data_IF_060338927320
#
_entry.id   IF_060338927320
#
_cell.length_a   1.000
_cell.length_b   1.000
_cell.length_c   1.000
_cell.angle_alpha   90.00
_cell.angle_beta   90.00
_cell.angle_gamma   90.00
#
_symmetry.space_group_name_H-M   'P 1'
#
loop_
_entity.id
_entity.type
_entity.pdbx_description
1 polymer ?
#
# COMPACT_ATOMS: atom_id res chain seq x y z
N UNK A 1 20.18 -34.25 -9.72
CA UNK A 1 19.53 -35.34 -9.04
C UNK A 1 18.07 -35.20 -9.26
N UNK A 2 17.05 -36.35 -9.51
CA UNK A 2 16.12 -36.55 -9.90
C UNK A 2 15.29 -35.59 -8.23
N UNK A 3 14.42 -34.37 -8.62
CA UNK A 3 13.81 -34.10 -7.67
C UNK A 3 12.67 -35.69 -6.87
N UNK A 4 12.82 -36.38 -5.86
CA UNK A 4 11.81 -37.50 -6.08
C UNK A 4 10.38 -37.23 -5.66
N UNK A 5 10.17 -36.11 -5.52
CA UNK A 5 8.82 -35.33 -5.41
C UNK A 5 8.16 -34.85 -6.26
N UNK A 6 8.44 -34.87 -7.94
CA UNK A 6 7.69 -34.00 -9.02
C UNK A 6 7.38 -35.67 -9.89
N UNK A 7 6.01 -35.65 -10.33
CA UNK A 7 5.63 -36.37 -11.11
C UNK A 7 5.13 -35.75 -12.16
N UNK A 8 5.55 -35.95 -13.67
CA UNK A 8 5.06 -35.71 -14.41
C UNK A 8 3.99 -36.07 -15.58
N UNK A 9 3.19 -35.12 -16.33
CA UNK A 9 2.17 -35.80 -16.18
C UNK A 9 1.92 -34.87 -17.98
N UNK A 10 0.98 -36.16 -18.85
CA UNK A 10 0.55 -35.33 -20.31
C UNK A 10 -1.01 -35.25 -20.51
N UNK A 11 -1.55 -34.01 -19.95
CA UNK A 11 -2.77 -33.69 -20.42
C UNK A 11 -3.58 -34.06 -21.73
N UNK A 12 -3.20 -33.96 -22.62
CA UNK A 12 -3.82 -34.63 -24.05
C UNK A 12 -3.06 -36.45 -24.24
N UNK A 13 -2.76 -37.02 -23.71
CA UNK A 13 -2.58 -38.69 -23.88
C UNK A 13 -2.72 -39.44 -22.47
N UNK A 14 -2.78 -38.13 -21.43
CA UNK A 14 -3.17 -39.19 -20.12
C UNK A 14 -1.60 -40.13 -20.06
N UNK A 15 -0.24 -39.87 -20.17
CA UNK A 15 1.17 -40.41 -20.37
C UNK A 15 1.77 -40.08 -18.70
N UNK A 16 2.08 -40.98 -18.26
CA UNK A 16 3.12 -40.30 -17.34
C UNK A 16 4.55 -40.77 -17.44
N UNK A 17 5.11 -39.84 -18.36
CA UNK A 17 6.40 -40.51 -18.53
C UNK A 17 7.41 -40.09 -17.41
N UNK A 18 8.39 -41.05 -17.27
CA UNK A 18 9.41 -41.00 -15.93
C UNK A 18 10.42 -40.50 -16.79
N UNK A 19 11.07 -40.03 -18.01
CA UNK A 19 11.70 -39.35 -18.01
C UNK A 19 11.51 -37.44 -18.19
N UNK A 20 12.44 -36.77 -17.62
CA UNK A 20 12.42 -35.65 -17.44
C UNK A 20 12.18 -34.42 -18.56
N UNK A 21 11.46 -34.14 -19.38
CA UNK A 21 11.58 -33.83 -21.30
C UNK A 21 10.63 -32.59 -21.16
N UNK A 22 10.20 -31.76 -22.37
CA UNK A 22 9.13 -30.42 -22.11
C UNK A 22 8.36 -31.20 -23.03
N UNK A 23 8.36 -31.95 -23.75
CA UNK A 23 7.05 -32.60 -24.72
C UNK A 23 7.03 -33.88 -24.92
N UNK A 24 5.67 -34.23 -24.63
CA UNK A 24 5.73 -35.81 -24.69
C UNK A 24 6.12 -36.18 -25.60
N UNK A 25 6.71 -37.62 -25.88
CA UNK A 25 7.25 -38.49 -26.98
C UNK A 25 5.82 -38.55 -27.84
N UNK A 26 4.87 -38.97 -27.20
CA UNK A 26 4.01 -39.39 -28.26
C UNK A 26 2.86 -38.49 -28.95
N UNK A 27 2.84 -37.67 -27.99
CA UNK A 27 1.87 -36.39 -28.65
C UNK A 27 2.11 -35.12 -28.87
N UNK A 28 3.64 -35.07 -28.60
CA UNK A 28 4.42 -33.35 -28.62
C UNK A 28 3.68 -32.81 -27.60
N UNK A 29 2.88 -32.46 -27.11
CA UNK A 29 2.18 -31.31 -26.24
C UNK A 29 3.08 -31.33 -24.86
N UNK A 30 2.66 -30.08 -24.60
CA UNK A 30 4.15 -29.96 -23.42
C UNK A 30 3.69 -30.42 -22.06
N UNK A 31 4.78 -31.20 -21.51
CA UNK A 31 4.28 -31.65 -19.97
C UNK A 31 3.62 -30.86 -19.35
N UNK A 32 3.24 -31.61 -17.88
CA UNK A 32 2.68 -30.82 -16.81
C UNK A 32 3.59 -31.78 -15.56
N UNK A 33 3.97 -30.61 -14.24
CA UNK A 33 4.53 -31.58 -13.29
C UNK A 33 3.53 -31.58 -12.32
N UNK A 34 3.61 -31.66 -11.34
CA UNK A 34 3.25 -32.59 -9.91
C UNK A 34 3.82 -32.28 -8.43
N UNK A 35 3.83 -31.82 -7.62
CA UNK A 35 4.63 -32.01 -6.56
C UNK A 35 4.25 -32.43 -5.31
N UNK A 36 4.36 -33.77 -5.10
CA UNK A 36 3.84 -34.70 -4.39
C UNK A 36 3.87 -33.78 -2.92
N UNK A 37 5.13 -33.80 -2.69
CA UNK A 37 5.11 -32.97 -1.31
C UNK A 37 4.46 -31.16 -1.31
N UNK A 38 3.96 -30.52 -2.07
CA UNK A 38 3.29 -29.39 -1.78
C UNK A 38 2.23 -29.39 -2.32
N UNK A 39 1.49 -30.35 -3.32
CA UNK A 39 0.33 -30.56 -3.97
C UNK A 39 0.43 -29.42 -5.11
N UNK A 40 1.28 -28.74 -5.47
CA UNK A 40 0.89 -27.42 -6.52
C UNK A 40 1.64 -28.25 -7.82
N UNK A 41 1.09 -28.14 -8.68
CA UNK A 41 1.31 -28.36 -10.73
C UNK A 41 1.38 -26.70 -10.99
N UNK A 42 2.30 -27.64 -12.42
CA UNK A 42 1.90 -26.27 -13.38
C UNK A 42 2.61 -26.90 -14.41
N UNK A 43 2.77 -25.90 -15.64
CA UNK A 43 3.58 -26.52 -16.99
C UNK A 43 4.85 -26.63 -16.52
N UNK A 44 5.94 -27.30 -17.76
CA UNK A 44 7.21 -27.55 -17.76
C UNK A 44 8.01 -26.17 -17.60
N UNK A 45 7.47 -25.14 -18.37
CA UNK A 45 8.43 -24.08 -18.12
C UNK A 45 8.33 -23.48 -16.71
N UNK A 46 7.80 -23.74 -16.06
CA UNK A 46 7.57 -23.23 -14.63
C UNK A 46 7.92 -24.51 -13.39
N UNK A 47 8.60 -25.87 -13.77
CA UNK A 47 8.93 -26.11 -12.83
C UNK A 47 10.38 -25.90 -12.03
N UNK A 48 10.95 -25.03 -13.00
CA UNK A 48 12.90 -24.82 -12.44
C UNK A 48 12.17 -23.72 -11.49
N UNK A 49 11.60 -22.79 -11.51
CA UNK A 49 10.89 -21.73 -10.69
C UNK A 49 10.42 -22.42 -9.33
N UNK A 50 9.49 -23.35 -9.40
CA UNK A 50 8.66 -24.25 -8.30
C UNK A 50 9.85 -24.88 -7.47
N UNK A 51 10.77 -25.45 -7.98
CA UNK A 51 11.58 -26.74 -7.40
C UNK A 51 12.71 -26.14 -7.01
N UNK A 52 13.38 -24.53 -7.25
CA UNK A 52 14.10 -23.80 -6.41
C UNK A 52 13.12 -22.70 -5.10
N UNK A 53 12.38 -23.01 -5.08
CA UNK A 53 11.37 -22.35 -4.30
C UNK A 53 10.92 -23.34 -2.98
N UNK A 54 10.80 -24.15 -3.31
CA UNK A 54 10.03 -25.29 -2.68
C UNK A 54 10.54 -26.43 -2.02
N UNK A 55 10.41 -26.00 -0.49
CA UNK A 55 11.18 -26.95 0.76
C UNK A 55 11.11 -28.48 0.72
N UNK A 56 10.05 -28.93 -0.11
CA UNK A 56 10.22 -30.48 -0.40
C UNK A 56 11.03 -31.04 -1.45
N UNK A 57 10.91 -29.97 -2.61
CA UNK A 57 11.73 -30.09 -4.19
C UNK A 57 13.36 -30.53 -3.68
N UNK A 58 13.72 -29.47 -3.02
CA UNK A 58 15.20 -28.94 -2.41
C UNK A 58 15.71 -28.59 -0.58
N UNK A 59 15.39 -30.14 0.06
CA UNK A 59 15.38 -29.52 1.58
C UNK A 59 16.60 -28.85 1.53
N UNK A 60 18.13 -29.77 1.28
CA UNK A 60 19.28 -29.07 1.06
C UNK A 60 19.48 -27.32 1.17
N UNK A 61 18.72 -26.83 0.32
CA UNK A 61 18.58 -25.40 0.24
C UNK A 61 18.31 -24.76 1.44
N UNK A 62 17.26 -25.35 1.87
CA UNK A 62 16.56 -24.83 2.95
C UNK A 62 17.18 -24.57 4.58
N UNK A 63 17.99 -25.48 4.37
CA UNK A 63 19.11 -25.56 6.15
C UNK A 63 20.07 -24.41 5.61
N UNK A 64 20.69 -24.17 4.23
CA UNK A 64 21.86 -23.14 3.97
C UNK A 64 21.01 -21.67 3.74
N UNK A 65 19.53 -21.92 3.19
CA UNK A 65 18.67 -20.48 3.46
C UNK A 65 18.83 -20.10 5.27
N UNK A 66 18.27 -20.75 6.11
CA UNK A 66 18.59 -20.73 7.12
C UNK A 66 19.44 -20.44 8.10
N UNK A 67 20.25 -21.21 8.14
CA UNK A 67 21.46 -20.91 8.19
C UNK A 67 22.28 -19.66 7.61
N UNK A 68 21.89 -18.88 6.39
CA UNK A 68 22.52 -17.67 5.67
C UNK A 68 21.44 -16.80 6.43
N UNK A 69 20.37 -16.84 6.69
CA UNK A 69 19.08 -15.62 7.08
C UNK A 69 19.91 -15.34 8.60
N UNK A 70 19.88 -16.46 9.56
CA UNK A 70 20.83 -16.42 11.11
C UNK A 70 21.98 -15.55 10.95
N UNK A 71 22.37 -16.28 9.97
CA UNK A 71 23.95 -15.29 9.64
C UNK A 71 24.02 -13.79 9.71
N UNK A 72 23.06 -13.74 8.74
CA UNK A 72 22.75 -12.04 8.20
C UNK A 72 22.31 -11.06 9.40
N UNK A 73 21.17 -11.90 10.49
CA UNK A 73 20.16 -11.45 11.66
C UNK A 73 21.63 -11.27 12.36
N UNK A 74 22.85 -12.28 12.78
CA UNK A 74 23.66 -12.07 13.62
C UNK A 74 24.37 -11.07 12.81
N UNK A 75 24.81 -10.70 12.26
CA UNK A 75 25.82 -9.40 11.01
C UNK A 75 24.52 -8.44 11.24
N UNK A 76 23.50 -8.01 10.85
CA UNK A 76 23.12 -6.69 11.31
C UNK A 76 23.24 -6.74 12.83
N UNK A 77 22.71 -7.30 13.45
CA UNK A 77 22.86 -7.34 14.88
C UNK A 77 24.34 -6.78 15.73
N UNK A 78 25.23 -7.23 15.32
CA UNK A 78 26.21 -6.85 15.42
C UNK A 78 26.70 -5.24 14.98
N UNK A 79 26.61 -4.82 13.90
CA UNK A 79 26.32 -3.60 13.21
C UNK A 79 25.15 -2.34 13.71
N UNK A 80 24.71 -3.06 14.60
CA UNK A 80 23.53 -1.94 15.44
C UNK A 80 23.89 -1.91 17.02
N UNK A 81 25.02 -3.26 17.55
CA UNK A 81 25.77 -2.73 19.01
C UNK A 81 26.78 -2.04 18.37
N UNK A 82 27.50 -1.59 17.19
CA UNK A 82 28.62 -0.52 17.56
C UNK A 82 27.92 0.71 17.01
N UNK A 83 26.50 0.99 16.46
CA UNK A 83 26.06 2.22 16.60
C UNK A 83 25.28 2.48 18.44
N UNK A 84 25.27 1.55 19.31
CA UNK A 84 25.30 1.41 20.77
C UNK A 84 25.97 2.69 21.02
N UNK A 85 26.79 2.64 20.51
CA UNK A 85 28.31 3.10 21.34
C UNK A 85 27.99 4.94 21.25
N UNK A 86 27.72 4.93 19.75
CA UNK A 86 26.94 6.70 19.70
C UNK A 86 25.46 7.19 20.31
N UNK A 87 25.97 8.48 20.61
CA UNK A 87 25.47 9.16 21.84
C UNK A 87 23.63 8.91 20.80
N UNK A 88 22.75 9.00 21.46
CA UNK A 88 21.28 9.15 21.23
C UNK A 88 21.28 10.25 20.09
N UNK A 89 21.51 11.62 20.14
CA UNK A 89 21.82 12.55 19.15
C UNK A 89 22.46 12.39 17.93
N UNK A 90 23.68 11.51 17.78
CA UNK A 90 24.22 11.16 16.34
C UNK A 90 23.31 10.51 15.75
N UNK A 91 23.20 9.02 16.34
CA UNK A 91 21.97 8.31 15.78
C UNK A 91 20.34 8.79 14.91
N UNK A 92 19.91 9.77 15.73
CA UNK A 92 18.65 10.65 15.53
C UNK A 92 19.37 11.63 13.94
N UNK A 93 20.43 12.25 14.37
CA UNK A 93 21.23 13.22 13.09
C UNK A 93 20.61 12.25 11.97
N UNK A 94 21.52 11.17 12.07
CA UNK A 94 22.30 9.89 10.77
C UNK A 94 20.77 9.73 10.21
N UNK A 95 19.59 9.32 11.43
CA UNK A 95 18.24 8.97 11.06
C UNK A 95 17.49 10.26 10.30
N UNK A 96 17.78 11.33 10.59
CA UNK A 96 17.26 12.21 10.15
C UNK A 96 18.11 12.36 8.69
N UNK A 97 19.17 12.80 8.19
CA UNK A 97 19.74 12.88 6.85
C UNK A 97 19.05 11.51 6.14
N UNK A 98 19.29 10.44 6.79
CA UNK A 98 18.93 8.99 5.94
C UNK A 98 17.55 9.47 5.09
N UNK A 99 16.62 9.58 6.13
CA UNK A 99 15.12 10.16 5.67
C UNK A 99 14.90 11.24 5.17
N UNK A 100 15.96 12.29 4.78
CA UNK A 100 15.61 13.30 3.74
C UNK A 100 16.54 12.74 2.83
N UNK A 101 17.13 12.12 2.25
CA UNK A 101 17.57 11.62 1.31
C UNK A 101 16.53 10.32 0.69
N UNK A 102 16.32 9.74 1.43
CA UNK A 102 15.38 9.15 0.81
C UNK A 102 13.99 9.82 0.60
N UNK A 103 13.49 10.32 1.15
CA UNK A 103 12.52 11.61 0.73
C UNK A 103 12.64 12.09 -0.76
N UNK A 104 13.84 12.60 -0.81
CA UNK A 104 14.04 13.73 -2.45
C UNK A 104 14.12 12.38 -3.10
N UNK A 105 14.72 11.40 -3.11
CA UNK A 105 15.32 10.68 -4.39
C UNK A 105 14.05 10.01 -4.33
N UNK A 106 13.04 9.50 -3.47
CA UNK A 106 12.21 8.19 -3.18
C UNK A 106 10.41 8.87 -3.52
N UNK A 107 10.41 9.58 -2.73
CA UNK A 107 9.28 10.30 -2.90
C UNK A 107 8.57 11.02 -4.08
N UNK A 108 9.28 11.84 -4.71
CA UNK A 108 8.96 12.60 -6.23
C UNK A 108 9.13 11.40 -7.50
N UNK A 109 9.74 10.38 -7.45
CA UNK A 109 10.00 9.37 -8.34
C UNK A 109 9.01 8.52 -8.62
N UNK A 110 8.18 8.24 -7.24
CA UNK A 110 6.84 7.10 -7.24
C UNK A 110 5.22 8.06 -6.64
N UNK A 111 5.54 9.11 -6.49
CA UNK A 111 4.53 10.19 -6.10
C UNK A 111 4.54 11.32 -7.08
N UNK A 112 3.71 11.17 -7.82
CA UNK A 112 3.47 13.06 -8.55
C UNK A 112 1.85 12.82 -9.07
N UNK A 113 1.51 14.01 -9.23
CA UNK A 113 0.28 14.50 -9.89
C UNK A 113 0.68 14.05 -11.56
N UNK A 114 -0.29 13.41 -11.99
CA UNK A 114 -0.26 13.63 -13.79
C UNK A 114 -0.32 14.78 -14.51
N UNK A 115 0.50 14.99 -15.36
CA UNK A 115 0.31 16.04 -15.87
C UNK A 115 -1.26 16.25 -16.79
N UNK A 116 -1.14 14.82 -17.33
CA UNK A 116 -2.57 14.37 -17.96
C UNK A 116 -3.79 14.68 -17.37
N UNK A 117 -3.63 14.74 -16.04
CA UNK A 117 -4.59 14.04 -15.72
C UNK A 117 -6.37 14.40 -15.80
N UNK A 118 -6.86 15.62 -16.22
CA UNK A 118 -7.74 16.15 -16.89
C UNK A 118 -8.32 15.27 -18.50
N UNK A 119 -7.20 15.02 -19.17
CA UNK A 119 -7.33 14.20 -20.53
C UNK A 119 -7.41 12.39 -20.34
N UNK A 120 -6.92 11.92 -18.91
CA UNK A 120 -7.04 10.76 -18.79
C UNK A 120 -8.49 9.85 -18.69
N UNK A 121 -8.82 9.01 -19.81
CA UNK A 121 -9.59 8.26 -19.38
C UNK A 121 -10.04 7.43 -18.16
N UNK A 122 -10.57 7.41 -17.04
CA UNK A 122 -11.25 6.64 -16.31
C UNK A 122 -11.53 5.12 -16.49
N UNK A 123 -11.85 4.30 -16.29
CA UNK A 123 -12.34 3.00 -16.19
C UNK A 123 -13.76 3.34 -16.59
N UNK A 124 -14.48 2.96 -17.33
CA UNK A 124 -15.93 3.39 -18.06
C UNK A 124 -16.89 3.23 -16.54
N UNK A 125 -17.69 4.10 -16.85
CA UNK A 125 -18.68 4.99 -16.09
C UNK A 125 -19.06 5.69 -16.08
N UNK A 126 -20.17 6.55 -15.32
CA UNK A 126 -21.09 7.46 -15.15
C UNK A 126 -19.89 8.94 -14.65
N UNK A 127 -18.75 8.59 -14.25
CA UNK A 127 -17.77 9.79 -13.69
C UNK A 127 -16.36 10.36 -14.37
N UNK A 128 -16.53 10.25 -15.42
CA UNK A 128 -16.04 10.77 -16.63
C UNK A 128 -15.15 12.09 -16.13
N UNK A 129 -15.87 13.04 -15.24
CA UNK A 129 -15.02 14.15 -14.93
C UNK A 129 -14.33 14.01 -13.41
N UNK A 130 -14.54 12.78 -12.90
CA UNK A 130 -13.66 12.48 -11.86
C UNK A 130 -12.59 11.52 -11.99
N UNK A 131 -11.13 12.36 -11.49
CA UNK A 131 -10.33 11.96 -11.96
C UNK A 131 -8.98 11.64 -10.68
N UNK A 132 -9.60 12.34 -8.97
CA UNK A 132 -8.88 11.56 -8.09
C UNK A 132 -9.94 10.97 -6.74
N UNK A 133 -9.56 10.66 -6.04
CA UNK A 133 -10.43 10.35 -4.94
C UNK A 133 -9.33 10.69 -3.42
N UNK A 134 -10.33 11.11 -2.74
CA UNK A 134 -9.47 11.57 -1.43
C UNK A 134 -9.73 10.97 -0.02
N UNK A 135 -9.06 10.49 0.78
CA UNK A 135 -9.27 10.22 1.88
C UNK A 135 -8.48 10.49 3.06
N UNK A 136 -8.55 10.36 4.74
CA UNK A 136 -7.52 10.76 5.62
C UNK A 136 -7.72 9.25 5.80
N UNK A 137 -6.25 9.34 6.28
CA UNK A 137 -6.00 8.35 7.36
C UNK A 137 -5.18 8.93 8.33
N UNK A 138 -4.73 8.14 9.56
CA UNK A 138 -3.92 8.29 10.75
C UNK A 138 -3.16 7.70 10.81
N UNK A 139 -1.90 8.01 12.07
CA UNK A 139 -1.78 7.56 13.00
C UNK A 139 -1.27 6.90 14.20
N UNK A 140 -1.70 5.76 15.03
CA UNK A 140 -1.98 6.26 16.16
C UNK A 140 -0.96 6.67 17.11
N UNK A 141 -0.87 7.30 18.08
CA UNK A 141 -0.12 7.65 18.76
C UNK A 141 -0.15 7.40 20.20
N UNK A 142 0.91 7.45 20.85
CA UNK A 142 0.55 7.38 22.51
C UNK A 142 -0.41 8.48 23.14
N UNK A 143 -0.78 8.50 24.11
CA UNK A 143 -1.80 9.54 25.25
C UNK A 143 -0.62 10.67 25.36
N UNK A 144 -0.81 11.81 24.69
CA UNK A 144 0.07 12.70 25.33
C UNK A 144 0.16 13.03 26.74
N UNK A 145 0.96 13.57 27.37
CA UNK A 145 0.79 14.15 28.89
C UNK A 145 0.20 15.25 29.08
N UNK A 146 0.37 16.30 28.79
CA UNK A 146 -0.47 17.71 28.45
C UNK A 146 -1.76 17.46 27.97
N UNK A 147 -2.88 18.36 28.98
CA UNK A 147 -3.99 18.09 28.31
C UNK A 147 -4.22 19.35 27.09
N UNK A 148 -3.27 20.03 26.33
CA UNK A 148 -3.64 20.83 25.29
C UNK A 148 -3.42 19.97 24.11
N UNK A 149 -2.37 19.00 24.78
CA UNK A 149 -1.52 17.88 23.10
C UNK A 149 -3.14 16.64 23.09
N UNK A 150 -3.61 16.60 24.39
CA UNK A 150 -4.58 15.80 24.04
C UNK A 150 -5.55 16.38 23.10
N UNK A 151 -6.16 17.67 23.37
CA UNK A 151 -7.18 18.21 22.82
C UNK A 151 -6.88 17.85 21.41
N UNK A 152 -5.38 18.77 20.79
CA UNK A 152 -4.80 18.35 19.64
C UNK A 152 -4.63 17.21 18.69
N UNK A 153 -4.71 15.80 19.45
CA UNK A 153 -4.18 14.95 19.09
C UNK A 153 -5.34 14.30 18.73
N UNK A 154 -6.93 14.68 19.83
CA UNK A 154 -7.92 13.63 19.77
C UNK A 154 -7.88 12.73 18.11
N UNK A 155 -8.66 11.77 18.19
CA UNK A 155 -9.02 11.11 17.15
C UNK A 155 -9.91 10.47 17.59
N UNK A 156 -11.10 10.11 17.29
CA UNK A 156 -12.27 9.15 18.09
C UNK A 156 -11.80 8.16 17.59
N UNK A 157 -11.95 7.44 15.93
CA UNK A 157 -11.19 6.30 15.55
C UNK A 157 -9.99 5.66 15.36
N UNK A 158 -8.95 6.15 16.17
CA UNK A 158 -8.04 5.85 16.96
C UNK A 158 -7.67 4.86 17.60
N UNK A 159 -7.19 3.61 17.82
CA UNK A 159 -7.21 2.62 18.87
C UNK A 159 -6.55 3.07 20.57
N UNK A 160 -6.04 4.75 20.56
CA UNK A 160 -5.83 5.31 21.93
C UNK A 160 -6.32 6.43 21.99
N UNK A 161 -7.39 6.86 21.08
CA UNK A 161 -8.22 7.95 20.73
C UNK A 161 -7.10 8.91 20.07
N UNK A 162 -5.92 8.92 19.91
CA UNK A 162 -5.16 10.15 19.60
C UNK A 162 -4.44 9.70 18.25
N UNK A 163 -4.39 10.28 17.56
CA UNK A 163 -3.67 10.32 16.20
C UNK A 163 -2.45 11.81 15.47
N UNK A 164 -1.74 11.58 14.47
CA UNK A 164 -1.49 12.20 13.63
C UNK A 164 -2.29 11.91 12.55
N UNK A 165 -2.94 13.09 11.71
CA UNK A 165 -3.43 13.05 10.52
C UNK A 165 -2.66 13.34 9.54
N UNK A 166 -3.36 12.14 8.38
CA UNK A 166 -2.83 12.67 6.96
C UNK A 166 -3.42 12.40 6.10
N UNK A 167 -3.71 12.97 4.62
CA UNK A 167 -4.18 12.79 3.76
C UNK A 167 -3.53 12.05 2.78
N UNK A 168 -4.38 11.59 1.58
CA UNK A 168 -3.92 10.82 0.32
C UNK A 168 -4.80 11.00 -0.60
N UNK A 169 -4.06 11.10 -1.50
CA UNK A 169 -5.08 10.95 -2.73
C UNK A 169 -4.40 9.84 -4.07
N UNK A 170 -5.62 9.25 -4.41
CA UNK A 170 -5.22 8.07 -5.60
C UNK A 170 -5.95 8.53 -6.85
N UNK A 171 -5.42 8.03 -8.21
CA UNK A 171 -6.36 7.66 -9.14
C UNK A 171 -7.32 6.21 -9.15
N UNK A 172 -7.60 6.55 -10.03
CA UNK A 172 -9.06 5.13 -10.40
C UNK A 172 -7.61 3.67 -10.71
N UNK A 173 -6.13 3.88 -10.66
CA UNK A 173 -5.74 2.52 -11.03
C UNK A 173 -5.35 2.37 -9.56
N UNK A 174 -5.78 2.66 -8.71
CA UNK A 174 -4.70 2.51 -7.58
C UNK A 174 -3.56 3.38 -7.25
N UNK A 175 -2.97 3.95 -7.42
CA UNK A 175 -1.87 4.62 -7.72
C UNK A 175 -2.00 6.07 -6.46
N UNK A 176 -1.26 6.28 -5.71
CA UNK A 176 -1.23 7.13 -4.89
C UNK A 176 -0.55 8.40 -5.93
N UNK A 177 -1.03 9.45 -5.74
CA UNK A 177 -0.98 10.38 -6.87
C UNK A 177 -0.64 11.60 -5.29
N UNK A 178 -0.80 11.86 -4.57
CA UNK A 178 -0.10 13.01 -3.54
C UNK A 178 -0.82 12.21 -2.12
N UNK A 179 0.08 12.95 -1.38
CA UNK A 179 0.19 12.71 0.26
C UNK A 179 0.27 14.03 0.95
N UNK A 180 -0.27 14.62 2.12
CA UNK A 180 -0.23 16.14 2.84
C UNK A 180 0.60 16.06 3.46
N UNK A 181 1.20 16.66 4.07
CA UNK A 181 1.85 16.80 5.71
C UNK A 181 1.28 16.33 6.70
N UNK A 182 1.72 16.38 7.98
CA UNK A 182 1.32 15.62 9.14
C UNK A 182 0.21 16.70 9.38
N UNK A 183 -0.67 16.61 10.16
CA UNK A 183 -2.17 17.29 11.20
C UNK A 183 -2.43 17.10 12.10
N UNK A 184 -2.74 17.44 13.24
CA UNK A 184 -3.36 16.74 14.41
C UNK A 184 -4.50 16.71 13.95
N UNK A 185 -4.71 15.22 15.03
CA UNK A 185 -5.78 14.48 14.78
C UNK A 185 -7.48 14.90 14.90
N UNK A 186 -7.44 15.95 15.31
CA UNK A 186 -8.93 16.98 15.66
C UNK A 186 -8.95 17.78 14.71
N UNK A 187 -8.37 17.82 13.62
CA UNK A 187 -7.92 18.55 12.60
C UNK A 187 -9.27 18.16 11.67
N UNK A 188 -10.22 18.77 11.06
CA UNK A 188 -11.06 18.24 10.18
C UNK A 188 -10.88 17.91 8.76
N UNK A 189 -11.73 17.06 7.99
CA UNK A 189 -10.60 16.50 6.98
C UNK A 189 -11.00 17.35 5.61
N UNK A 190 -11.95 18.22 5.79
CA UNK A 190 -11.89 19.29 4.58
C UNK A 190 -10.76 20.67 4.86
N UNK A 191 -10.27 20.77 6.19
CA UNK A 191 -9.55 21.67 6.48
C UNK A 191 -7.87 21.46 5.88
N UNK A 192 -7.89 19.67 6.09
CA UNK A 192 -6.51 19.00 5.83
C UNK A 192 -6.17 19.36 4.13
N UNK A 193 -7.95 19.13 3.33
CA UNK A 193 -7.97 19.19 1.95
C UNK A 193 -7.42 20.60 1.35
N UNK A 194 -7.72 21.52 1.96
CA UNK A 194 -7.78 22.86 1.59
C UNK A 194 -6.06 23.54 1.80
N UNK A 195 -5.41 23.13 2.92
CA UNK A 195 -4.01 23.05 3.03
C UNK A 195 -3.18 22.11 2.45
N UNK A 196 -3.56 20.82 2.13
CA UNK A 196 -2.56 20.06 1.64
C UNK A 196 -1.59 20.27 0.20
N UNK A 197 -2.01 21.71 -0.09
CA UNK A 197 -1.80 22.27 -1.65
C UNK A 197 -2.41 21.08 -2.53
N UNK A 198 -2.89 19.83 -2.34
CA UNK A 198 -3.71 19.14 -3.82
C UNK A 198 -4.40 20.28 -5.09
N UNK A 199 -5.25 21.17 -4.33
CA UNK A 199 -6.25 22.11 -4.67
C UNK A 199 -5.74 22.54 -5.72
N UNK A 200 -4.37 23.13 -5.40
CA UNK A 200 -3.24 24.11 -6.10
C UNK A 200 -3.01 23.40 -7.51
N UNK A 201 -3.37 22.25 -7.51
CA UNK A 201 -2.05 21.00 -8.81
C UNK A 201 -3.27 20.60 -9.21
N UNK A 202 -4.68 20.83 -9.29
CA UNK A 202 -5.58 20.36 -9.93
C UNK A 202 -6.56 21.37 -10.65
N UNK A 203 -6.19 21.29 -12.10
CA UNK A 203 -7.47 21.94 -12.72
C UNK A 203 -8.93 22.07 -12.56
N UNK A 204 -9.40 23.00 -12.64
CA UNK A 204 -11.09 23.36 -12.19
C UNK A 204 -11.88 22.48 -12.78
N UNK A 205 -11.32 21.85 -13.75
CA UNK A 205 -12.37 21.08 -14.91
C UNK A 205 -12.37 19.20 -14.41
N UNK A 206 -11.27 19.44 -13.25
CA UNK A 206 -10.99 17.74 -12.92
C UNK A 206 -12.14 17.55 -11.50
N UNK A 207 -12.74 16.99 -11.10
CA UNK A 207 -13.48 16.49 -10.12
C UNK A 207 -12.51 15.60 -8.94
N UNK A 208 -12.60 15.56 -7.79
CA UNK A 208 -12.33 14.71 -6.56
C UNK A 208 -13.44 14.38 -5.92
N UNK A 209 -13.49 13.18 -5.93
CA UNK A 209 -14.28 12.37 -4.88
C UNK A 209 -13.33 11.68 -3.55
N UNK A 210 -14.40 12.38 -2.38
CA UNK A 210 -14.51 12.62 -1.06
C UNK A 210 -15.42 12.08 -0.60
N UNK A 211 -15.88 11.13 0.83
CA UNK A 211 -15.95 11.14 1.88
C UNK A 211 -17.31 12.99 2.46
N UNK A 212 -17.79 12.24 3.40
CA UNK A 212 -18.74 13.16 3.95
C UNK A 212 -17.99 14.43 4.57
N UNK A 213 -16.84 13.91 5.34
CA UNK A 213 -16.11 15.09 5.76
C UNK A 213 -15.18 15.85 4.92
N UNK A 214 -15.16 16.39 3.83
CA UNK A 214 -15.06 17.10 2.23
C UNK A 214 -16.50 17.53 2.26
N UNK A 215 -17.63 17.25 2.78
CA UNK A 215 -18.87 18.32 2.28
C UNK A 215 -18.70 19.19 2.50
N UNK A 216 -18.96 20.48 1.35
CA UNK A 216 -18.81 22.01 1.45
C UNK A 216 -17.78 22.58 0.05
N UNK A 217 -16.95 21.33 -0.30
CA UNK A 217 -15.84 21.73 -0.93
C UNK A 217 -16.53 21.73 -2.52
N UNK A 218 -16.25 22.65 -2.99
CA UNK A 218 -16.76 22.98 -4.59
C UNK A 218 -16.30 22.12 -5.24
N UNK A 219 -14.84 21.61 -5.64
CA UNK A 219 -14.14 20.60 -5.97
C UNK A 219 -14.48 19.10 -6.01
N UNK A 220 -14.75 18.87 -4.99
CA UNK A 220 -15.31 17.67 -4.14
C UNK A 220 -16.55 17.12 -4.49
N UNK A 221 -16.99 16.08 -5.45
CA UNK A 221 -18.27 15.31 -4.83
C UNK A 221 -17.58 14.27 -3.71
N UNK A 222 -18.99 14.99 -3.23
CA UNK A 222 -19.04 13.72 -1.80
C UNK A 222 -20.91 13.14 -1.84
N UNK A 223 -21.21 11.65 -1.08
CA UNK A 223 -22.47 11.42 -0.87
C UNK A 223 -23.57 12.26 -0.63
N UNK A 224 -24.87 12.05 -1.66
CA UNK A 224 -25.80 12.99 -1.02
C UNK A 224 -25.94 12.41 0.54
N UNK A 225 -26.27 13.58 1.41
CA UNK A 225 -27.08 13.00 2.67
C UNK A 225 -28.13 13.38 2.54
N UNK A 226 -29.26 12.66 3.58
CA UNK A 226 -30.52 12.48 3.86
C UNK A 226 -31.06 13.43 3.98
N UNK A 227 -31.85 14.17 3.68
CA UNK A 227 -32.65 15.37 3.98
C UNK A 227 -33.20 15.35 5.20
N UNK A 228 -33.61 16.45 5.80
CA UNK A 228 -34.36 16.33 7.33
C UNK A 228 -35.85 16.28 6.88
N UNK A 229 -36.08 15.03 7.54
CA UNK A 229 -37.57 14.25 7.07
C UNK A 229 -38.21 13.72 6.10
N UNK A 230 -37.10 13.81 5.22
CA UNK A 230 -37.15 13.14 3.83
C UNK A 230 -36.32 11.71 3.53
N UNK A 231 -36.94 10.66 2.80
CA UNK A 231 -35.88 9.91 2.17
C UNK A 231 -34.72 10.21 1.89
N UNK A 232 -33.82 9.60 1.12
CA UNK A 232 -33.06 9.67 -0.12
C UNK A 232 -34.13 9.05 -0.69
N UNK A 233 -34.00 9.73 -2.30
CA UNK A 233 -34.63 9.22 -3.28
C UNK A 233 -34.09 7.94 -4.57
N UNK A 234 -34.34 6.85 -5.12
CA UNK A 234 -33.81 6.55 -5.73
C UNK A 234 -32.90 6.37 -6.56
N UNK A 235 -32.53 8.14 -7.67
CA UNK A 235 -31.63 8.20 -7.90
C UNK A 235 -30.46 9.21 -7.02
N UNK A 236 -30.61 9.57 -5.62
CA UNK A 236 -29.38 9.78 -4.50
C UNK A 236 -28.86 8.18 -4.14
N UNK A 237 -29.86 7.07 -4.16
CA UNK A 237 -29.14 6.28 -3.92
C UNK A 237 -28.16 5.50 -4.51
N UNK A 238 -28.64 5.51 -6.30
CA UNK A 238 -27.79 5.15 -7.08
C UNK A 238 -26.54 5.81 -7.25
N UNK A 239 -26.56 7.18 -7.26
CA UNK A 239 -25.72 8.29 -7.03
C UNK A 239 -24.35 7.73 -5.64
N UNK A 240 -24.71 7.52 -4.62
CA UNK A 240 -24.37 7.01 -4.04
C UNK A 240 -23.66 6.20 -3.82
N UNK A 241 -24.01 5.15 -4.87
CA UNK A 241 -23.55 4.13 -4.76
C UNK A 241 -22.21 4.00 -5.36
N UNK A 242 -22.70 4.44 -6.86
CA UNK A 242 -21.32 4.78 -7.88
C UNK A 242 -20.54 5.83 -7.36
N UNK A 243 -20.55 6.48 -6.41
CA UNK A 243 -19.81 7.52 -5.54
C UNK A 243 -18.68 6.46 -4.53
N UNK A 244 -19.40 5.67 -3.51
CA UNK A 244 -19.00 4.74 -2.91
C UNK A 244 -18.48 3.56 -3.66
N UNK A 245 -19.19 2.85 -4.51
CA UNK A 245 -18.09 2.32 -5.43
C UNK A 245 -16.54 2.58 -6.12
N UNK A 246 -16.21 4.09 -6.58
CA UNK A 246 -15.70 5.08 -6.35
C UNK A 246 -14.47 4.94 -5.36
N UNK A 247 -15.41 4.72 -4.56
CA UNK A 247 -13.94 5.55 -3.11
C UNK A 247 -13.45 3.76 -2.40
N UNK A 248 -13.92 2.81 -3.13
CA UNK A 248 -13.43 1.35 -2.84
C UNK A 248 -12.00 1.42 -3.52
N UNK A 249 -11.47 2.24 -4.04
CA UNK A 249 -9.99 2.44 -4.84
C UNK A 249 -9.42 3.07 -3.62
N UNK A 250 -9.48 3.94 -2.81
CA UNK A 250 -8.50 4.33 -1.91
C UNK A 250 -8.37 3.81 -0.40
N UNK A 251 -10.05 2.95 -0.16
CA UNK A 251 -10.39 2.25 0.57
C UNK A 251 -9.18 1.39 0.63
N UNK A 252 -9.23 0.65 -0.29
CA UNK A 252 -8.23 -0.75 -0.86
C UNK A 252 -6.61 -0.04 -0.18
N UNK A 253 -6.14 1.43 -1.01
CA UNK A 253 -5.07 1.71 -0.50
C UNK A 253 -4.60 1.96 0.89
N UNK A 254 -5.48 2.45 1.31
CA UNK A 254 -5.42 2.89 2.96
C UNK A 254 -5.17 1.60 3.46
N UNK A 255 -5.50 0.39 3.49
CA UNK A 255 -5.88 -0.94 3.36
C UNK A 255 -4.28 -1.37 3.35
N UNK A 256 -3.43 -1.18 2.14
CA UNK A 256 -2.26 -1.15 1.92
C UNK A 256 -1.49 -0.71 2.77
N UNK A 257 -1.48 0.52 3.16
CA UNK A 257 -0.63 1.64 4.01
C UNK A 257 -0.66 1.07 5.49
N UNK A 258 -1.74 0.64 5.70
CA UNK A 258 -2.12 0.31 7.13
C UNK A 258 -0.96 -1.26 7.13
N UNK A 259 -0.34 -2.12 6.22
CA UNK A 259 0.19 -3.42 6.42
C UNK A 259 1.42 -2.73 7.06
N UNK A 260 2.04 -1.46 6.51
CA UNK A 260 3.83 -1.08 6.94
C UNK A 260 3.19 -0.85 8.69
N UNK A 261 4.20 -0.82 9.52
CA UNK A 261 4.34 -0.68 10.96
C UNK A 261 3.82 0.92 11.34
N UNK A 262 4.70 2.04 10.58
CA UNK A 262 4.02 3.46 10.94
C UNK A 262 2.72 3.45 10.80
N UNK A 263 1.89 2.77 10.13
CA UNK A 263 0.11 3.09 9.92
C UNK A 263 -0.50 2.07 10.61
N UNK A 264 -0.16 0.92 10.85
CA UNK A 264 -0.94 -0.53 10.90
C UNK A 264 -0.65 -0.30 12.81
N UNK A 265 0.73 0.33 13.45
CA UNK A 265 0.51 0.24 15.21
C UNK A 265 0.54 1.80 15.34
N UNK A 266 0.93 1.46 16.70
CA UNK A 266 1.52 2.78 17.38
C UNK A 266 2.44 3.49 17.07
N UNK A 267 2.78 4.72 16.62
CA UNK A 267 3.78 5.70 16.75
C UNK A 267 4.52 5.97 17.98
N UNK A 268 5.68 5.44 18.20
CA UNK A 268 6.29 5.89 19.50
C UNK A 268 7.84 6.62 18.96
N UNK A 269 7.71 7.48 18.32
CA UNK A 269 8.68 8.79 17.92
C UNK A 269 8.01 9.98 18.80
N UNK A 270 8.54 11.03 18.61
CA UNK A 270 8.89 12.28 18.85
C UNK A 270 7.39 12.90 18.04
N UNK A 271 6.60 13.22 18.72
CA UNK A 271 4.92 13.28 17.74
C UNK A 271 5.42 15.19 16.99
N UNK A 272 6.03 15.96 17.72
CA UNK A 272 6.04 17.08 17.84
C UNK A 272 6.70 17.75 16.02
N UNK A 273 7.71 16.60 15.92
CA UNK A 273 8.50 16.50 14.37
C UNK A 273 7.78 16.33 13.04
N UNK A 274 6.84 17.44 12.91
CA UNK A 274 5.64 16.46 11.71
C UNK A 274 6.54 16.48 10.88
N UNK A 275 7.45 17.54 10.41
CA UNK A 275 8.45 18.02 9.45
C UNK A 275 9.11 16.27 8.95
N UNK A 276 9.85 15.82 9.86
CA UNK A 276 10.40 14.28 9.65
C UNK A 276 9.32 13.09 10.06
N UNK A 277 8.02 12.98 10.61
CA UNK A 277 6.90 12.29 10.53
C UNK A 277 6.68 12.40 9.23
N UNK A 278 6.22 13.45 8.44
CA UNK A 278 5.64 13.32 7.21
C UNK A 278 6.52 12.84 5.57
N UNK A 279 8.02 13.51 6.30
CA UNK A 279 8.70 12.17 4.83
C UNK A 279 8.92 10.96 4.96
N UNK A 280 8.75 10.47 6.45
CA UNK A 280 8.62 9.07 7.08
C UNK A 280 7.29 8.55 6.18
N UNK A 281 6.15 9.34 6.16
CA UNK A 281 4.99 9.00 5.69
C UNK A 281 5.02 9.10 4.22
N UNK A 282 5.02 10.06 3.34
CA UNK A 282 5.60 10.27 2.15
C UNK A 282 6.41 8.91 1.31
N UNK A 283 7.42 9.11 1.94
CA UNK A 283 8.94 7.66 1.55
C UNK A 283 7.31 6.30 1.76
N UNK A 284 7.40 5.96 3.00
CA UNK A 284 6.47 5.03 3.08
C UNK A 284 5.23 4.56 1.95
N UNK A 285 4.28 6.05 1.75
CA UNK A 285 3.55 6.05 0.44
C UNK A 285 4.14 5.83 -0.87
N UNK A 286 5.65 6.33 -0.90
CA UNK A 286 5.92 5.89 -2.40
C UNK A 286 6.32 4.57 -2.57
N UNK A 287 6.88 4.12 -1.38
CA UNK A 287 7.46 2.40 -1.61
C UNK A 287 6.16 1.79 -1.76
N UNK A 288 4.54 2.47 -1.31
CA UNK A 288 3.83 1.50 -1.55
C UNK A 288 3.26 1.08 -2.63
N UNK A 289 3.41 2.55 -3.17
CA UNK A 289 3.17 2.49 -5.17
C UNK A 289 4.21 1.39 -5.86
N UNK A 290 5.53 1.13 -5.28
CA UNK A 290 6.43 0.74 -5.80
C UNK A 290 6.03 -0.83 -5.69
N UNK A 291 5.30 -1.20 -4.14
CA UNK A 291 5.00 -2.61 -4.02
C UNK A 291 3.52 -2.80 -4.80
N UNK A 292 2.57 -1.90 -4.91
CA UNK A 292 1.28 -1.76 -5.36
C UNK A 292 1.59 -1.97 -7.37
N UNK A 293 3.02 -1.96 -7.60
CA UNK A 293 3.35 -2.06 -9.18
C UNK A 293 3.77 -3.30 -9.27
N UNK A 294 4.53 -4.04 -8.25
CA UNK A 294 4.64 -5.50 -8.45
C UNK A 294 3.91 -6.34 -7.85
N UNK A 295 2.62 -5.83 -7.06
CA UNK A 295 1.39 -6.48 -6.61
C UNK A 295 0.11 -5.71 -6.72
N UNK A 296 -0.55 -5.69 -7.58
CA UNK A 296 -1.26 -4.86 -8.08
C UNK A 296 -2.77 -5.16 -7.47
N UNK A 297 -3.36 -4.51 -6.70
CA UNK A 297 -4.94 -4.71 -6.20
C UNK A 297 -6.06 -5.37 -6.94
N UNK A 298 -6.56 -6.86 -7.05
CA UNK A 298 -7.00 -7.31 -8.12
C UNK A 298 -8.25 -6.57 -8.06
N UNK A 299 -9.05 -6.52 -8.97
CA UNK A 299 -9.91 -5.50 -9.75
C UNK A 299 -11.64 -6.55 -9.17
#
# INVERSE_FOLDING_TARGET
MFSPQIEWHCAQCESDPTDRRKYCNDCDSMLTWTCTGSGKSGLYTNYYRHRDNCNYCTPELEEERQEQMEENQVAIQQRFQTLDDSSQRTVNYFLSAVVDILHSCVYPAFISLPTDLASRRTPHGPQQHHKLIVDSTFIAIHEPQDSEHRKKYYHAKSPTNYAIKVQVACDFRHRIVHVSECYHGSIHDITVLRESGLLEHVEESVQIIGDKGYYGEEYVVTPRKKPRGRELTQEDKDFNRDINSARAAIENINQRLKTYAIFGGVYRGPVDDFHKITKIIQVVAALCNLNLNKHPIRR
#
